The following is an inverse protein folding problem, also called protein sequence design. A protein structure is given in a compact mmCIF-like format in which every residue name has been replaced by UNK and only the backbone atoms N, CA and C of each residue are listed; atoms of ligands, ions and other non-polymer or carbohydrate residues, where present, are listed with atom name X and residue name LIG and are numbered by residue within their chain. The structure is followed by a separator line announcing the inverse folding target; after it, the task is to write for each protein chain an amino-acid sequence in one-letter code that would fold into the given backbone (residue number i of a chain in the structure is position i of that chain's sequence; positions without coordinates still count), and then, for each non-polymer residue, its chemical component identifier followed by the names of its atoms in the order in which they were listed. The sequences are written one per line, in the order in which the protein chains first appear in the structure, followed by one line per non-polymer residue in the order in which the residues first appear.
data_IF_598095392255
#
_entry.id   IF_598095392255
#
_cell.length_a   1.000
_cell.length_b   1.000
_cell.length_c   1.000
_cell.angle_alpha   90.00
_cell.angle_beta   90.00
_cell.angle_gamma   90.00
#
_symmetry.space_group_name_H-M   'P 1'
#
loop_
_entity.id
_entity.type
_entity.pdbx_description
1 polymer ?
#
# COMPACT_ATOMS: atom_id res chain seq x y z
N UNK A 1 33.00 36.27 -6.96
CA UNK A 1 32.15 35.47 -6.09
C UNK A 1 32.05 33.98 -6.91
N UNK A 2 33.12 32.77 -7.10
CA UNK A 2 33.13 31.81 -7.65
C UNK A 2 31.82 31.19 -7.45
N UNK A 3 30.42 30.69 -8.57
CA UNK A 3 29.38 29.62 -8.25
C UNK A 3 30.14 28.52 -7.38
N UNK A 4 28.90 28.98 -6.01
CA UNK A 4 29.32 27.37 -5.68
C UNK A 4 28.66 26.44 -6.66
N UNK A 5 29.41 25.70 -6.82
CA UNK A 5 29.39 24.00 -7.48
C UNK A 5 27.91 23.26 -6.56
N UNK A 6 27.07 23.27 -7.56
CA UNK A 6 25.74 22.58 -6.84
C UNK A 6 26.16 21.08 -6.82
N UNK A 7 26.15 20.85 -5.30
CA UNK A 7 26.80 19.62 -4.58
C UNK A 7 25.81 19.18 -4.50
N UNK A 8 25.64 17.36 -5.49
CA UNK A 8 24.31 16.59 -5.76
C UNK A 8 24.70 15.70 -5.22
N UNK A 9 23.86 15.11 -4.39
CA UNK A 9 23.84 13.93 -3.63
C UNK A 9 23.26 12.79 -4.21
N UNK A 10 23.80 11.64 -4.48
CA UNK A 10 23.33 10.51 -5.63
C UNK A 10 22.69 9.59 -4.62
N UNK A 11 21.06 8.88 -5.09
CA UNK A 11 19.98 7.93 -4.44
C UNK A 11 20.12 7.05 -4.83
N UNK A 12 18.92 6.36 -4.21
CA UNK A 12 18.13 5.27 -4.91
C UNK A 12 16.48 5.71 -4.78
N UNK A 13 15.71 5.62 -5.72
CA UNK A 13 14.20 6.48 -5.65
C UNK A 13 13.36 4.75 -4.90
N UNK A 14 13.12 5.07 -3.91
CA UNK A 14 11.60 3.84 -3.62
C UNK A 14 10.80 3.75 -3.89
N UNK A 15 10.42 5.52 -3.70
CA UNK A 15 8.90 5.61 -3.74
C UNK A 15 8.99 6.67 -5.00
N UNK A 16 8.53 6.49 -5.92
CA UNK A 16 8.50 8.15 -6.72
C UNK A 16 6.76 8.62 -6.91
N UNK A 17 6.91 10.13 -7.64
CA UNK A 17 5.94 10.68 -7.44
C UNK A 17 5.88 11.48 -8.73
N UNK A 18 4.91 12.37 -9.27
CA UNK A 18 4.69 12.89 -10.16
C UNK A 18 5.51 14.27 -10.40
N UNK A 19 6.10 15.19 -9.39
CA UNK A 19 7.02 16.04 -9.84
C UNK A 19 8.12 15.36 -10.21
N UNK A 20 8.82 16.24 -11.36
CA UNK A 20 9.96 15.36 -11.39
C UNK A 20 11.33 15.53 -10.37
N UNK A 21 11.18 16.41 -9.88
CA UNK A 21 11.70 17.16 -8.72
C UNK A 21 11.12 17.88 -7.73
N UNK A 22 11.20 17.96 -6.48
CA UNK A 22 10.51 17.93 -5.51
C UNK A 22 11.45 19.25 -4.38
N UNK A 23 11.04 20.12 -4.51
CA UNK A 23 12.15 21.69 -3.66
C UNK A 23 11.43 21.38 -2.12
N UNK A 24 12.03 21.80 -1.01
CA UNK A 24 11.90 21.92 0.21
C UNK A 24 12.86 22.34 1.04
N UNK A 25 12.50 23.09 2.17
CA UNK A 25 13.59 22.45 3.72
C UNK A 25 13.67 21.48 4.32
N UNK A 26 14.80 21.16 4.38
CA UNK A 26 15.21 19.54 5.01
C UNK A 26 14.27 19.88 6.56
N UNK A 27 13.90 18.73 7.01
CA UNK A 27 13.24 18.66 8.23
C UNK A 27 13.77 17.33 8.66
N UNK A 28 14.86 17.65 10.40
CA UNK A 28 15.24 17.07 10.63
C UNK A 28 14.75 15.96 12.20
N UNK A 29 13.81 17.11 12.76
CA UNK A 29 13.33 17.07 13.93
C UNK A 29 12.24 16.06 13.96
N UNK A 30 11.63 15.46 13.03
CA UNK A 30 10.64 13.94 13.12
C UNK A 30 9.39 15.31 13.52
N UNK A 31 9.33 16.37 13.54
CA UNK A 31 7.62 16.96 13.57
C UNK A 31 7.23 17.17 12.14
N UNK A 32 5.76 17.35 12.62
CA UNK A 32 5.47 17.88 11.37
C UNK A 32 5.80 18.92 10.67
N UNK A 33 5.85 19.35 9.54
CA UNK A 33 6.40 20.69 8.64
C UNK A 33 5.95 20.42 7.14
N UNK A 34 5.12 21.60 6.93
CA UNK A 34 4.29 21.59 5.65
C UNK A 34 5.30 21.76 4.64
N UNK A 35 5.10 21.15 3.88
CA UNK A 35 6.35 21.34 2.08
C UNK A 35 7.56 21.02 2.81
N UNK A 36 7.99 20.51 3.94
CA UNK A 36 9.45 19.89 4.34
C UNK A 36 9.82 18.98 3.65
N UNK A 37 10.79 17.91 3.51
CA UNK A 37 12.28 17.39 3.07
C UNK A 37 12.25 16.54 3.85
N UNK A 38 11.52 15.55 4.37
CA UNK A 38 11.79 14.96 5.94
C UNK A 38 13.28 14.05 5.90
N UNK A 39 14.27 14.39 6.52
CA UNK A 39 15.37 13.66 6.46
C UNK A 39 15.79 12.65 7.72
N UNK A 40 15.44 11.72 7.64
CA UNK A 40 15.10 10.80 8.39
C UNK A 40 16.68 9.38 8.36
N UNK A 41 17.31 8.63 9.07
CA UNK A 41 17.83 7.39 8.82
C UNK A 41 17.25 6.32 8.08
N UNK A 42 16.09 5.76 9.42
CA UNK A 42 15.10 5.10 8.88
C UNK A 42 13.17 5.79 8.71
N UNK A 43 12.72 5.53 7.38
CA UNK A 43 11.39 5.61 8.44
C UNK A 43 10.75 4.66 9.12
N UNK A 44 10.04 4.99 10.43
CA UNK A 44 9.21 4.34 11.81
C UNK A 44 8.10 4.73 11.73
N UNK A 45 7.01 3.95 12.07
CA UNK A 45 5.31 4.62 12.47
C UNK A 45 5.46 6.04 13.43
N UNK A 46 6.60 6.19 14.33
CA UNK A 46 6.79 7.32 15.14
C UNK A 46 6.57 8.82 14.17
N UNK A 47 6.98 8.48 13.10
CA UNK A 47 7.21 9.68 11.96
C UNK A 47 6.06 10.00 11.22
N UNK A 48 5.03 9.27 11.75
CA UNK A 48 3.83 9.20 10.68
C UNK A 48 3.05 10.92 10.65
N UNK A 49 3.17 11.18 11.43
CA UNK A 49 2.42 12.98 10.84
C UNK A 49 3.51 13.57 10.08
N UNK A 50 4.74 13.63 10.35
CA UNK A 50 5.87 14.17 9.87
C UNK A 50 6.25 13.63 8.13
N UNK A 51 5.75 12.21 7.86
CA UNK A 51 5.62 11.96 6.60
C UNK A 51 4.73 12.17 5.93
N UNK A 52 3.83 12.12 6.47
CA UNK A 52 2.28 12.58 5.76
C UNK A 52 2.03 13.88 5.59
N UNK A 53 2.78 15.19 6.02
CA UNK A 53 2.81 16.81 5.81
C UNK A 53 4.39 17.00 4.84
N UNK A 54 5.04 16.02 4.79
CA UNK A 54 6.42 16.01 3.78
C UNK A 54 5.84 15.70 2.22
N UNK A 55 6.68 16.87 1.53
CA UNK A 55 6.54 16.66 0.35
C UNK A 55 7.43 15.58 -0.43
N UNK A 56 8.72 15.64 0.80
CA UNK A 56 9.57 14.12 0.34
C UNK A 56 9.89 13.98 1.47
N UNK A 57 10.33 12.50 1.45
CA UNK A 57 11.48 11.92 2.53
C UNK A 57 12.84 11.56 1.40
N UNK A 58 13.75 11.41 2.42
CA UNK A 58 15.06 11.30 2.34
C UNK A 58 15.52 10.30 3.84
N UNK A 59 15.98 9.22 2.65
CA UNK A 59 16.18 7.91 4.35
C UNK A 59 17.90 7.48 3.88
N UNK A 60 18.50 7.24 5.08
CA UNK A 60 19.41 6.08 4.44
C UNK A 60 19.41 4.79 4.51
N UNK A 61 18.22 4.40 5.05
CA UNK A 61 17.79 3.05 5.11
C UNK A 61 16.62 2.63 4.60
N UNK A 62 16.20 1.63 4.54
CA UNK A 62 14.84 0.98 4.18
C UNK A 62 14.89 0.91 2.27
N UNK A 63 13.88 -0.09 2.51
CA UNK A 63 13.32 -0.42 0.77
C UNK A 63 11.93 -0.13 0.11
N UNK A 64 11.91 -0.58 -1.12
CA UNK A 64 10.73 0.23 -1.97
C UNK A 64 9.55 -0.09 -1.48
N UNK A 65 9.40 -0.90 -0.39
CA UNK A 65 8.06 -1.66 -0.19
C UNK A 65 7.79 -1.66 1.34
N UNK A 66 8.93 -1.18 1.95
CA UNK A 66 8.22 -1.10 3.57
C UNK A 66 7.22 -0.71 3.81
N UNK A 67 6.82 -0.90 5.18
CA UNK A 67 5.52 0.04 6.09
C UNK A 67 5.38 1.23 5.31
N UNK A 68 6.71 1.93 5.98
CA UNK A 68 5.97 3.68 6.16
C UNK A 68 6.54 3.72 4.75
N UNK A 69 7.22 3.31 3.78
CA UNK A 69 7.40 3.07 2.01
C UNK A 69 6.18 2.44 1.63
N UNK A 70 5.48 2.49 1.76
CA UNK A 70 3.71 1.83 1.53
C UNK A 70 2.71 3.33 1.16
N UNK A 71 2.67 3.55 2.91
CA UNK A 71 1.97 5.29 3.67
C UNK A 71 2.73 6.09 2.18
N UNK A 72 3.94 6.05 2.45
CA UNK A 72 4.50 7.12 0.81
C UNK A 72 3.76 7.42 -0.12
N UNK A 73 3.88 5.77 -0.41
CA UNK A 73 3.01 5.45 -2.24
C UNK A 73 1.85 5.62 -2.30
N UNK A 74 1.27 5.56 -0.86
CA UNK A 74 -0.04 5.79 -0.96
C UNK A 74 -0.36 7.08 -1.14
N UNK A 75 0.21 7.90 -0.52
CA UNK A 75 0.21 9.07 -0.07
C UNK A 75 0.69 10.09 -1.29
N UNK A 76 1.37 9.86 -2.49
CA UNK A 76 2.48 9.65 -3.61
C UNK A 76 3.28 10.67 -2.80
N UNK A 77 3.88 10.45 -1.96
CA UNK A 77 5.01 11.22 -1.16
C UNK A 77 6.58 10.46 -1.77
N UNK A 78 7.81 11.25 -2.78
CA UNK A 78 8.23 10.36 -2.95
C UNK A 78 9.31 10.10 -1.65
N UNK A 79 10.18 9.02 -1.93
CA UNK A 79 11.07 8.66 -1.20
C UNK A 79 12.59 8.43 -1.95
N UNK A 80 13.21 9.21 -1.30
CA UNK A 80 14.79 8.96 -2.22
C UNK A 80 15.78 8.08 -1.06
N UNK A 81 16.17 6.82 -1.59
CA UNK A 81 17.56 6.52 0.03
C UNK A 81 19.10 7.08 -0.53
N UNK A 82 19.38 7.53 0.24
CA UNK A 82 21.17 8.59 0.26
C UNK A 82 21.88 7.57 0.90
N UNK A 83 22.99 7.79 0.96
CA UNK A 83 24.02 6.97 1.73
C UNK A 83 23.97 7.18 3.15
N UNK A 84 24.33 6.55 4.07
CA UNK A 84 24.24 7.33 5.68
C UNK A 84 24.94 8.25 5.46
N UNK A 85 26.08 8.65 4.99
CA UNK A 85 27.39 9.23 5.46
C UNK A 85 26.66 11.20 5.04
N UNK A 86 25.50 10.77 3.91
CA UNK A 86 25.35 11.99 2.91
C UNK A 86 23.92 12.71 3.88
N UNK A 87 23.81 12.26 4.64
CA UNK A 87 22.28 12.82 5.82
C UNK A 87 22.58 14.02 5.98
N UNK A 88 23.98 13.61 6.85
CA UNK A 88 24.45 15.19 7.38
C UNK A 88 25.02 16.27 6.46
N UNK A 89 25.41 16.23 5.38
CA UNK A 89 24.79 17.28 4.40
C UNK A 89 23.61 18.19 3.97
N UNK A 90 22.51 17.14 4.41
CA UNK A 90 21.41 17.87 3.77
C UNK A 90 20.95 18.46 5.06
N UNK A 91 21.05 20.11 4.75
CA UNK A 91 20.90 20.98 5.48
C UNK A 91 20.06 22.29 4.23
N UNK A 92 19.36 22.86 5.39
CA UNK A 92 18.62 24.27 4.58
C UNK A 92 17.98 23.77 3.30
N UNK A 93 17.67 23.94 2.30
CA UNK A 93 16.89 23.74 1.43
C UNK A 93 17.35 23.40 0.28
N UNK A 94 16.84 21.69 -0.03
CA UNK A 94 16.89 21.09 -0.98
C UNK A 94 16.39 21.03 -2.43
N UNK A 95 16.71 20.56 -3.43
CA UNK A 95 15.90 20.14 -4.66
C UNK A 95 16.06 18.12 -4.67
N UNK A 96 15.15 17.39 -4.42
CA UNK A 96 15.09 16.17 -4.86
C UNK A 96 14.85 15.93 -5.95
N UNK A 97 15.53 15.30 -6.52
CA UNK A 97 15.66 14.82 -7.65
C UNK A 97 15.51 13.12 -8.39
N UNK A 98 13.89 13.40 -8.73
CA UNK A 98 13.44 11.90 -8.65
C UNK A 98 14.08 11.02 -10.14
N UNK A 99 14.16 11.53 -11.62
CA UNK A 99 14.46 11.14 -12.63
C UNK A 99 15.86 11.14 -12.56
N UNK A 100 16.72 11.97 -12.09
CA UNK A 100 18.26 11.57 -12.04
C UNK A 100 18.61 10.57 -10.26
N UNK A 101 17.61 10.50 -9.73
CA UNK A 101 17.69 10.08 -8.23
C UNK A 101 18.60 10.86 -7.44
N UNK A 102 18.65 12.03 -7.51
CA UNK A 102 19.66 13.14 -6.58
C UNK A 102 19.04 14.10 -5.87
N UNK A 103 19.93 14.18 -4.60
CA UNK A 103 19.54 15.53 -4.26
C UNK A 103 20.74 16.42 -4.04
N UNK A 104 20.06 17.45 -4.58
CA UNK A 104 20.85 18.68 -5.09
C UNK A 104 20.33 19.96 -3.98
N UNK A 105 21.87 20.17 -3.34
CA UNK A 105 22.33 21.23 -2.17
C UNK A 105 22.11 22.56 -3.05
N UNK A 106 21.40 23.80 -2.82
CA UNK A 106 21.22 25.21 -3.64
C UNK A 106 20.26 25.29 -4.57
N UNK A 107 20.20 26.35 -5.06
CA UNK A 107 19.57 26.59 -6.34
C UNK A 107 19.39 26.20 -7.74
N UNK A 108 18.52 25.93 -7.85
CA UNK A 108 18.42 24.78 -9.18
C UNK A 108 17.43 25.29 -10.20
N UNK A 109 17.76 25.47 -11.26
CA UNK A 109 16.77 25.80 -12.36
C UNK A 109 15.59 24.55 -12.48
N UNK A 110 14.68 25.24 -12.48
CA UNK A 110 13.91 23.95 -12.97
C UNK A 110 13.64 23.18 -14.03
N UNK A 111 14.39 22.10 -14.13
CA UNK A 111 14.14 20.98 -15.69
C UNK A 111 13.20 21.21 -16.56
N UNK A 112 13.19 21.27 -17.42
CA UNK A 112 11.75 20.64 -18.11
C UNK A 112 11.35 19.38 -17.86
N UNK A 113 10.57 18.43 -17.78
CA UNK A 113 9.90 17.63 -17.18
C UNK A 113 10.17 16.59 -18.07
N UNK A 114 11.20 15.55 -17.52
CA UNK A 114 11.43 14.11 -18.55
C UNK A 114 10.36 13.25 -18.76
N UNK A 115 10.27 13.53 -20.12
CA UNK A 115 9.33 12.65 -20.45
C UNK A 115 9.57 11.39 -20.26
N UNK A 116 8.69 10.42 -19.94
CA UNK A 116 8.88 9.28 -18.85
C UNK A 116 8.08 8.70 -20.91
N UNK A 117 8.92 7.27 -20.98
CA UNK A 117 8.36 6.20 -22.11
C UNK A 117 6.99 5.95 -22.15
N UNK A 118 6.69 6.24 -23.01
CA UNK A 118 4.87 6.25 -23.31
C UNK A 118 4.64 4.74 -23.63
N UNK A 119 4.71 3.98 -22.51
CA UNK A 119 3.81 2.52 -22.44
C UNK A 119 2.45 2.59 -23.10
N UNK A 120 1.46 2.41 -24.27
CA UNK A 120 0.82 2.31 -23.87
C UNK A 120 -0.35 1.77 -22.78
N UNK A 121 -0.71 1.99 -22.12
CA UNK A 121 -1.34 1.15 -21.10
C UNK A 121 -3.29 0.61 -21.53
N UNK A 122 -3.04 -0.15 -22.21
CA UNK A 122 -4.82 -0.46 -22.71
C UNK A 122 -5.36 -0.62 -21.39
N UNK A 123 -5.95 -0.36 -21.00
CA UNK A 123 -6.97 -0.31 -19.77
C UNK A 123 -8.07 -0.76 -20.08
N UNK A 124 -8.41 -1.05 -21.52
CA UNK A 124 -9.34 -1.22 -21.82
C UNK A 124 -9.77 -2.84 -21.16
N UNK A 125 -8.43 -3.64 -21.00
CA UNK A 125 -8.17 -4.79 -20.49
C UNK A 125 -8.51 -5.05 -18.86
N UNK A 126 -8.54 -3.88 -17.94
CA UNK A 126 -8.59 -3.90 -16.88
C UNK A 126 -10.36 -3.60 -16.65
N UNK A 127 -10.80 -4.89 -15.72
CA UNK A 127 -12.50 -4.55 -15.47
C UNK A 127 -12.56 -3.90 -14.52
N UNK A 128 -11.70 -3.79 -13.07
CA UNK A 128 -12.17 -3.02 -11.85
C UNK A 128 -10.73 -3.07 -11.08
N UNK A 129 -10.40 -1.72 -10.73
CA UNK A 129 -9.89 -1.37 -10.25
C UNK A 129 -10.20 -1.12 -8.17
N UNK A 130 -9.13 -2.10 -7.70
CA UNK A 130 -9.25 -1.70 -5.96
C UNK A 130 -7.75 -0.90 -5.47
N UNK A 131 -8.74 0.06 -4.70
CA UNK A 131 -7.48 1.30 -4.55
C UNK A 131 -7.33 1.06 -3.30
N UNK A 132 -5.57 1.04 -2.67
CA UNK A 132 -5.23 0.81 -1.75
C UNK A 132 -4.91 2.24 -1.12
N UNK A 133 -5.88 2.58 0.30
CA UNK A 133 -5.78 3.61 1.03
C UNK A 133 -5.27 3.75 2.05
N UNK A 134 -5.39 5.13 2.86
CA UNK A 134 -4.57 5.22 4.26
C UNK A 134 -5.30 6.19 5.30
N UNK A 135 -6.38 7.09 4.68
CA UNK A 135 -7.69 7.57 5.06
C UNK A 135 -8.81 8.35 3.78
N UNK A 136 -9.63 8.37 4.71
CA UNK A 136 -10.83 9.28 3.84
C UNK A 136 -10.64 9.82 2.88
N UNK A 137 -8.99 10.90 3.04
CA UNK A 137 -8.87 11.84 1.95
C UNK A 137 -8.36 11.31 0.91
N UNK A 138 -8.06 10.23 0.92
CA UNK A 138 -7.47 9.45 -0.23
C UNK A 138 -8.28 9.13 -1.30
N UNK A 139 -9.51 8.46 -0.61
CA UNK A 139 -10.98 7.98 -1.22
C UNK A 139 -11.96 9.26 -2.12
N UNK A 140 -11.56 10.66 -1.20
CA UNK A 140 -11.76 12.02 -1.99
C UNK A 140 -11.12 12.59 -3.06
N UNK A 141 -9.44 12.31 -2.88
CA UNK A 141 -8.53 12.38 -4.47
C UNK A 141 -9.33 11.49 -5.42
N UNK A 142 -8.99 9.82 -4.91
CA UNK A 142 -9.35 9.43 -6.01
C UNK A 142 -10.32 9.28 -7.04
N UNK A 143 -11.65 10.04 -6.24
CA UNK A 143 -12.89 10.26 -6.63
C UNK A 143 -12.88 10.73 -7.91
N UNK A 144 -11.89 12.10 -7.52
CA UNK A 144 -11.69 13.55 -8.44
C UNK A 144 -11.16 12.69 -9.80
N UNK A 145 -10.39 11.80 -9.81
CA UNK A 145 -9.93 11.19 -11.12
C UNK A 145 -10.48 10.69 -11.82
N UNK A 146 -11.31 11.75 -13.07
CA UNK A 146 -12.21 11.66 -14.25
C UNK A 146 -11.83 11.02 -15.71
N UNK A 147 -11.85 10.16 -16.27
CA UNK A 147 -12.54 8.95 -16.14
C UNK A 147 -12.18 7.58 -15.47
N UNK A 148 -11.21 7.60 -14.87
CA UNK A 148 -10.25 6.22 -14.31
C UNK A 148 -11.05 6.00 -13.09
N UNK A 149 -12.02 7.28 -12.09
CA UNK A 149 -13.19 6.49 -11.27
C UNK A 149 -13.69 5.59 -11.70
N UNK A 150 -14.42 5.47 -12.75
CA UNK A 150 -15.59 4.81 -13.27
C UNK A 150 -14.97 3.06 -12.98
N UNK A 151 -13.76 3.18 -13.17
CA UNK A 151 -13.19 1.23 -13.28
C UNK A 151 -12.92 1.13 -11.67
N UNK A 152 -13.08 2.10 -10.70
CA UNK A 152 -12.82 2.02 -9.29
C UNK A 152 -13.68 1.47 -8.67
N UNK A 153 -13.88 0.43 -8.33
CA UNK A 153 -15.51 -0.43 -7.93
C UNK A 153 -15.04 -0.82 -6.07
N UNK A 154 -13.70 -0.47 -5.64
CA UNK A 154 -13.28 -1.11 -4.28
C UNK A 154 -12.14 -0.52 -3.62
N UNK A 155 -12.21 -0.07 -2.30
CA UNK A 155 -10.94 0.56 -1.55
C UNK A 155 -10.74 -0.20 -0.90
N UNK A 156 -9.28 -0.38 -0.41
CA UNK A 156 -8.65 -1.24 0.29
C UNK A 156 -7.75 -0.16 1.60
N UNK A 157 -8.26 -0.34 2.68
CA UNK A 157 -7.83 0.00 3.85
C UNK A 157 -6.92 -1.55 5.00
N UNK A 158 -5.78 -1.10 5.36
CA UNK A 158 -5.42 -2.01 6.08
C UNK A 158 -5.55 -1.92 7.71
N UNK A 159 -5.69 -2.09 8.65
CA UNK A 159 -6.22 -1.93 9.93
C UNK A 159 -5.42 -1.49 10.67
N UNK A 160 -3.62 -1.22 10.47
CA UNK A 160 -2.51 -0.70 10.77
C UNK A 160 -2.84 0.60 10.38
N UNK A 161 -3.20 0.48 9.41
CA UNK A 161 -3.26 2.84 8.87
C UNK A 161 -4.48 2.91 9.75
N UNK A 162 -5.71 2.38 9.96
CA UNK A 162 -6.71 3.09 10.94
C UNK A 162 -6.25 2.99 12.52
N UNK A 163 -5.31 1.57 13.09
CA UNK A 163 -4.59 2.53 14.32
C UNK A 163 -4.31 3.58 14.40
N UNK A 164 -3.17 3.71 13.24
CA UNK A 164 -2.08 5.20 13.11
C UNK A 164 -3.05 6.54 12.90
N UNK A 165 -4.30 6.46 12.12
CA UNK A 165 -5.39 7.73 12.31
C UNK A 165 -5.79 7.81 12.98
N UNK A 166 -6.13 6.60 14.42
CA UNK A 166 -6.88 6.69 15.58
C UNK A 166 -5.65 6.84 17.09
N UNK A 167 -4.59 7.21 16.44
CA UNK A 167 -3.32 6.74 17.65
C UNK A 167 -3.82 5.59 19.04
N UNK A 168 -3.86 4.55 18.05
CA UNK A 168 -4.47 3.48 19.05
C UNK A 168 -3.10 2.49 18.87
N UNK A 169 -2.58 1.83 20.12
CA UNK A 169 -1.85 0.92 20.14
C UNK A 169 -2.40 -0.57 20.07
N UNK A 170 -2.89 -1.65 19.30
CA UNK A 170 -3.62 -2.20 19.02
C UNK A 170 -3.02 -3.43 19.94
N UNK A 171 -1.92 -3.98 20.22
CA UNK A 171 -1.78 -4.79 21.35
C UNK A 171 -1.79 -4.56 22.74
N UNK A 172 -1.23 -2.95 22.97
CA UNK A 172 -2.24 -2.94 24.14
C UNK A 172 -3.64 -2.82 24.56
N UNK A 173 -4.54 -2.03 23.86
CA UNK A 173 -5.92 -2.39 23.75
C UNK A 173 -6.27 -3.82 24.24
N UNK A 174 -6.16 -4.84 22.81
CA UNK A 174 -6.71 -5.91 23.10
C UNK A 174 -5.93 -7.04 24.60
N UNK A 175 -4.62 -6.48 24.69
CA UNK A 175 -4.40 -6.94 26.17
C UNK A 175 -4.89 -6.74 27.40
N UNK A 176 -5.31 -5.62 27.43
CA UNK A 176 -5.67 -4.71 28.19
C UNK A 176 -7.04 -5.10 29.12
N UNK A 177 -7.58 -6.07 28.41
CA UNK A 177 -8.97 -6.93 28.65
C UNK A 177 -10.37 -6.67 27.38
N UNK A 178 -11.21 -7.45 27.72
CA UNK A 178 -12.36 -7.14 26.84
C UNK A 178 -13.08 -5.95 26.87
N UNK A 179 -13.46 -5.19 27.63
CA UNK A 179 -13.87 -4.20 27.57
C UNK A 179 -13.07 -2.92 26.90
N UNK A 180 -11.42 -3.11 26.40
CA UNK A 180 -10.47 -2.15 26.24
C UNK A 180 -10.23 -2.61 24.22
N UNK A 181 -10.67 -3.96 24.07
CA UNK A 181 -10.44 -4.83 23.34
C UNK A 181 -11.47 -4.46 22.35
N UNK A 182 -13.31 -3.82 22.76
CA UNK A 182 -14.32 -4.11 22.09
C UNK A 182 -14.33 -1.87 21.97
N UNK A 183 -13.32 -1.02 22.77
CA UNK A 183 -13.19 -0.05 22.91
C UNK A 183 -12.39 0.27 21.22
N UNK A 184 -11.39 0.03 21.46
CA UNK A 184 -10.18 -0.47 20.23
C UNK A 184 -11.35 -1.14 19.06
N UNK A 185 -12.46 -2.07 18.52
CA UNK A 185 -13.00 -2.17 17.88
C UNK A 185 -14.11 -1.45 17.36
N UNK A 186 -14.88 -0.53 18.42
CA UNK A 186 -15.18 0.96 18.01
C UNK A 186 -14.65 2.22 17.73
N UNK A 187 -13.75 2.46 17.70
CA UNK A 187 -12.47 3.68 17.07
C UNK A 187 -12.31 3.08 15.91
N UNK A 188 -11.78 1.52 15.65
CA UNK A 188 -11.81 1.40 14.24
C UNK A 188 -12.91 1.68 13.57
N UNK A 189 -13.94 0.94 14.22
CA UNK A 189 -15.09 1.20 12.94
C UNK A 189 -15.49 2.87 12.64
N UNK A 190 -15.05 3.36 13.47
CA UNK A 190 -15.65 4.98 13.93
C UNK A 190 -14.43 5.46 12.33
N UNK A 191 -13.00 5.38 12.06
CA UNK A 191 -12.71 5.44 10.93
C UNK A 191 -13.19 4.95 9.96
N UNK A 192 -14.13 3.68 9.95
CA UNK A 192 -14.04 2.93 8.75
C UNK A 192 -15.69 3.79 8.25
N UNK A 193 -16.32 4.28 8.98
CA UNK A 193 -17.40 4.97 8.82
C UNK A 193 -16.97 6.41 8.18
N UNK A 194 -16.19 6.88 8.39
CA UNK A 194 -15.58 8.25 7.84
C UNK A 194 -15.34 8.15 6.29
N UNK A 195 -14.36 6.87 5.99
CA UNK A 195 -14.50 6.37 5.14
C UNK A 195 -15.20 5.91 3.73
N UNK A 196 -16.31 5.39 4.27
CA UNK A 196 -17.56 4.46 3.81
C UNK A 196 -18.71 6.03 3.33
N UNK A 197 -18.83 7.04 4.15
CA UNK A 197 -19.39 8.34 3.56
C UNK A 197 -18.64 8.89 2.20
N UNK A 198 -17.63 8.58 1.73
CA UNK A 198 -16.69 9.28 0.86
C UNK A 198 -17.14 8.19 -0.40
N UNK A 199 -17.74 7.25 -0.05
CA UNK A 199 -17.75 5.99 -1.49
C UNK A 199 -18.88 6.28 -2.38
N UNK A 200 -18.78 6.55 -3.80
CA UNK A 200 -19.68 6.72 -4.85
C UNK A 200 -20.59 5.77 -4.50
N UNK A 201 -21.15 6.10 -5.15
CA UNK A 201 -22.72 4.84 -5.90
C UNK A 201 -21.61 3.58 -6.27
N UNK A 202 -21.86 2.21 -6.21
CA UNK A 202 -21.17 1.08 -6.70
C UNK A 202 -19.76 0.82 -6.17
N UNK A 203 -19.18 1.60 -5.31
CA UNK A 203 -18.15 1.45 -4.24
C UNK A 203 -18.47 0.46 -2.85
N UNK A 204 -16.76 0.45 -2.44
CA UNK A 204 -16.92 -0.45 -1.21
C UNK A 204 -16.12 -0.68 -0.42
N UNK A 205 -15.85 -0.97 0.67
CA UNK A 205 -14.43 -0.82 1.00
C UNK A 205 -13.80 -2.45 1.65
N UNK A 206 -12.93 -2.62 1.95
CA UNK A 206 -12.31 -4.11 2.51
C UNK A 206 -11.42 -3.11 3.51
N UNK A 207 -11.30 -3.94 4.64
CA UNK A 207 -10.69 -3.49 5.81
C UNK A 207 -9.46 -4.75 5.57
N UNK A 208 -8.23 -4.90 5.91
CA UNK A 208 -7.56 -6.21 5.95
C UNK A 208 -7.43 -6.05 6.99
N UNK A 209 -7.52 -7.49 7.87
CA UNK A 209 -7.29 -7.64 9.82
C UNK A 209 -5.62 -7.09 9.83
N UNK A 210 -5.40 -7.20 10.74
CA UNK A 210 -4.30 -6.71 11.63
C UNK A 210 -2.89 -7.99 11.40
N UNK A 211 -1.96 -7.54 10.65
CA UNK A 211 -1.28 -8.14 10.19
C UNK A 211 0.25 -7.15 10.90
N UNK A 212 0.31 -7.03 11.78
CA UNK A 212 1.25 -6.40 13.12
C UNK A 212 2.93 -7.30 12.94
N UNK A 213 3.76 -6.99 12.47
CA UNK A 213 5.19 -7.94 12.92
C UNK A 213 5.79 -7.55 13.99
N UNK A 214 6.51 -8.49 14.48
CA UNK A 214 6.65 -8.07 16.31
C UNK A 214 7.91 -6.92 16.13
N UNK A 215 8.52 -6.34 14.84
CA UNK A 215 9.36 -4.70 14.99
C UNK A 215 8.39 -3.74 14.73
N UNK A 216 7.11 -3.91 14.29
CA UNK A 216 6.83 -2.70 13.97
C UNK A 216 6.14 -2.68 15.28
N UNK A 217 5.14 -3.91 16.08
CA UNK A 217 4.79 -3.87 17.39
C UNK A 217 5.67 -2.87 18.54
N UNK A 218 6.77 -3.31 18.35
CA UNK A 218 7.58 -3.13 19.37
C UNK A 218 7.63 -1.24 19.09
N UNK A 219 7.58 -1.02 18.60
CA UNK A 219 7.85 0.55 18.07
C UNK A 219 6.39 1.28 18.54
N UNK A 220 5.39 0.36 18.28
CA UNK A 220 4.08 1.11 18.94
C UNK A 220 3.70 1.15 20.21
N UNK A 221 3.85 -0.59 20.67
CA UNK A 221 3.02 -1.35 22.13
C UNK A 221 4.05 -0.56 23.31
N UNK A 222 3.37 0.05 24.51
CA UNK A 222 4.25 0.00 25.48
C UNK A 222 4.16 -0.45 26.43
N UNK A 223 2.46 -0.59 26.82
CA UNK A 223 2.09 -1.62 28.32
C UNK A 223 2.11 -2.86 28.19
N UNK A 224 2.83 -3.75 27.30
CA UNK A 224 2.99 -5.34 27.14
C UNK A 224 4.34 -5.75 26.32
N UNK A 225 4.97 -6.47 27.11
CA UNK A 225 6.35 -6.63 26.99
C UNK A 225 6.11 -7.38 25.29
N UNK A 226 6.74 -7.41 24.25
CA UNK A 226 6.93 -8.19 23.10
C UNK A 226 7.91 -8.74 22.86
N UNK A 227 7.71 -10.29 22.53
CA UNK A 227 9.06 -11.43 22.40
C UNK A 227 9.80 -10.52 20.60
N UNK A 228 11.57 -10.61 21.06
CA UNK A 228 12.20 -9.90 20.05
C UNK A 228 12.62 -11.43 18.63
N UNK A 229 11.54 -11.40 17.76
CA UNK A 229 11.52 -12.31 16.60
C UNK A 229 13.06 -12.41 15.77
N UNK A 230 13.24 -13.24 16.01
CA UNK A 230 14.99 -13.47 15.19
C UNK A 230 14.67 -12.87 13.69
N UNK A 231 13.38 -13.75 12.88
CA UNK A 231 12.90 -13.02 11.63
C UNK A 231 11.54 -12.79 11.95
N UNK A 232 11.19 -11.36 12.11
CA UNK A 232 9.60 -10.45 12.09
C UNK A 232 9.10 -10.90 10.97
N UNK A 233 9.71 -10.92 9.88
CA UNK A 233 8.94 -11.53 8.67
C UNK A 233 8.01 -12.82 8.37
N UNK A 234 9.00 -13.70 9.35
CA UNK A 234 8.51 -14.81 8.95
C UNK A 234 7.86 -15.59 10.67
N UNK A 235 7.55 -14.48 11.28
CA UNK A 235 7.24 -14.62 12.63
C UNK A 235 5.83 -14.59 12.66
N UNK A 236 5.46 -14.22 14.30
CA UNK A 236 3.87 -14.39 14.73
C UNK A 236 3.22 -12.98 14.35
N UNK A 237 2.66 -12.78 13.21
CA UNK A 237 1.74 -11.81 12.52
C UNK A 237 0.52 -12.20 12.00
N UNK A 238 -0.09 -11.28 11.20
CA UNK A 238 -1.33 -11.85 10.23
C UNK A 238 -1.98 -12.96 11.17
N UNK A 239 -2.85 -13.78 9.99
CA UNK A 239 -3.56 -14.80 10.48
C UNK A 239 -2.77 -15.74 11.63
N UNK A 240 -2.15 -16.01 11.84
CA UNK A 240 -1.10 -16.49 13.04
C UNK A 240 -1.33 -15.80 13.82
N UNK A 241 -1.03 -14.55 14.29
CA UNK A 241 -1.37 -13.78 15.42
C UNK A 241 -2.63 -13.62 15.99
N UNK A 242 -3.74 -13.27 15.06
CA UNK A 242 -4.85 -13.59 14.58
C UNK A 242 -5.51 -14.54 15.59
N UNK A 243 -5.20 -15.60 15.32
CA UNK A 243 -5.74 -16.76 16.30
C UNK A 243 -5.34 -17.04 17.23
N UNK A 244 -3.85 -16.75 17.85
CA UNK A 244 -3.57 -16.15 19.06
C UNK A 244 -4.36 -15.45 20.12
N UNK A 245 -4.37 -14.31 19.44
CA UNK A 245 -5.07 -13.11 20.16
C UNK A 245 -6.61 -13.59 20.90
N UNK A 246 -7.00 -13.67 21.73
CA UNK A 246 -8.11 -14.15 22.47
C UNK A 246 -9.06 -13.15 22.68
N UNK A 247 -8.51 -11.74 22.76
CA UNK A 247 -9.43 -10.92 22.48
C UNK A 247 -9.76 -9.95 21.41
N UNK A 248 -9.01 -10.43 20.16
CA UNK A 248 -9.32 -10.06 18.82
C UNK A 248 -11.03 -10.02 18.16
N UNK A 249 -11.59 -11.33 18.92
CA UNK A 249 -12.65 -11.82 18.46
C UNK A 249 -14.01 -10.72 19.10
N UNK A 250 -14.00 -10.42 20.05
CA UNK A 250 -14.23 -8.93 21.07
C UNK A 250 -14.26 -7.82 20.34
N UNK A 251 -12.98 -7.16 19.81
CA UNK A 251 -13.00 -6.06 18.91
C UNK A 251 -13.29 -6.23 18.02
N UNK A 252 -13.13 -7.49 17.18
CA UNK A 252 -13.97 -7.50 15.97
C UNK A 252 -15.49 -7.58 15.83
N UNK A 253 -16.34 -8.06 16.64
CA UNK A 253 -17.19 -8.29 16.54
C UNK A 253 -17.97 -6.65 17.01
N UNK A 254 -17.48 -6.18 17.99
CA UNK A 254 -17.85 -4.80 18.36
C UNK A 254 -18.03 -3.88 17.25
N UNK A 255 -16.78 -3.70 16.87
CA UNK A 255 -16.57 -3.28 15.27
C UNK A 255 -17.60 -3.11 13.96
N UNK A 256 -18.01 -4.68 13.87
CA UNK A 256 -18.84 -5.02 13.11
C UNK A 256 -20.55 -4.18 13.44
N UNK A 257 -20.62 -4.63 15.04
CA UNK A 257 -22.03 -3.80 15.72
C UNK A 257 -22.25 -2.66 15.63
N UNK A 258 -20.96 -1.70 15.68
CA UNK A 258 -20.49 -0.16 15.73
C UNK A 258 -21.19 -0.14 14.03
N UNK A 259 -20.15 -0.46 13.28
CA UNK A 259 -20.70 -0.30 12.06
C UNK A 259 -22.35 -0.80 11.21
N UNK A 260 -22.85 -1.65 11.85
CA UNK A 260 -24.20 -1.63 11.76
C UNK A 260 -24.73 -0.68 12.51
N UNK A 261 -24.65 0.06 13.37
CA UNK A 261 -25.35 0.79 14.20
C UNK A 261 -25.45 2.16 13.39
N UNK A 262 -23.90 2.43 13.19
CA UNK A 262 -23.84 3.67 12.55
C UNK A 262 -24.13 4.19 11.02
N UNK A 263 -24.21 2.78 10.18
CA UNK A 263 -23.91 3.17 8.62
C UNK A 263 -25.88 2.17 7.83
N UNK A 264 -26.44 1.40 9.22
CA UNK A 264 -27.57 0.87 8.44
C UNK A 264 -27.19 -0.02 7.68
N UNK A 265 -28.27 -0.01 6.47
CA UNK A 265 -27.49 -1.16 4.92
C UNK A 265 -26.36 -0.77 4.53
N UNK A 266 -25.84 0.31 4.94
CA UNK A 266 -24.23 0.94 3.92
C UNK A 266 -23.44 0.05 4.60
N UNK A 267 -23.59 -0.75 6.07
CA UNK A 267 -22.74 -1.25 6.53
C UNK A 267 -22.19 -2.53 5.53
N UNK A 268 -23.30 -3.06 4.58
CA UNK A 268 -22.84 -4.28 3.55
C UNK A 268 -22.01 -3.91 2.41
N UNK A 269 -21.32 -2.47 2.64
CA UNK A 269 -20.21 -2.00 1.45
C UNK A 269 -19.30 -2.17 2.71
N UNK A 270 -19.34 -2.29 3.58
CA UNK A 270 -18.01 -3.04 4.24
C UNK A 270 -17.12 -4.01 4.47
N UNK A 271 -16.49 -5.25 4.14
CA UNK A 271 -15.94 -6.12 3.66
C UNK A 271 -14.45 -6.43 4.74
N UNK A 272 -14.43 -8.11 4.90
CA UNK A 272 -13.08 -7.65 5.97
C UNK A 272 -12.30 -8.87 4.68
N UNK A 273 -10.91 -8.81 5.09
CA UNK A 273 -9.85 -9.92 4.35
C UNK A 273 -8.46 -10.34 5.11
N UNK A 274 -8.86 -11.53 5.44
CA UNK A 274 -7.49 -12.34 6.44
C UNK A 274 -6.04 -11.79 5.49
N UNK A 275 -5.25 -11.80 6.45
CA UNK A 275 -3.64 -11.26 5.99
C UNK A 275 -3.11 -12.32 5.94
N UNK A 276 -1.83 -12.75 5.63
CA UNK A 276 -0.69 -13.63 5.91
C UNK A 276 -1.22 -15.09 5.99
N UNK A 277 -1.91 -15.29 5.61
CA UNK A 277 -2.89 -17.14 5.77
C UNK A 277 -1.85 -17.77 4.68
N UNK A 278 -1.61 -18.93 5.60
CA UNK A 278 -0.75 -20.25 4.36
C UNK A 278 -2.25 -21.30 3.87
N UNK A 279 -3.16 -21.62 4.58
CA UNK A 279 -3.94 -22.80 3.96
C UNK A 279 -4.94 -22.79 4.95
N UNK A 280 -6.08 -23.41 4.06
CA UNK A 280 -7.59 -23.84 4.21
C UNK A 280 -7.56 -24.17 5.76
N UNK A 281 -6.72 -24.70 6.55
CA UNK A 281 -7.29 -24.87 7.93
C UNK A 281 -6.59 -24.17 8.62
N UNK A 282 -6.27 -22.96 8.52
CA UNK A 282 -6.04 -21.40 8.74
C UNK A 282 -7.07 -20.60 8.47
N UNK A 283 -7.89 -20.82 7.63
CA UNK A 283 -9.03 -19.53 7.35
C UNK A 283 -10.34 -20.69 7.73
N UNK A 284 -10.27 -21.99 8.15
CA UNK A 284 -11.44 -22.18 8.46
C UNK A 284 -11.60 -22.20 10.12
N UNK A 285 -10.34 -21.90 10.54
CA UNK A 285 -10.01 -21.97 12.03
C UNK A 285 -10.02 -20.16 12.18
N UNK A 286 -9.88 -19.44 11.69
CA UNK A 286 -9.94 -18.04 11.72
C UNK A 286 -11.71 -17.17 11.41
N UNK A 287 -12.11 -18.05 10.54
CA UNK A 287 -13.84 -18.11 10.30
C UNK A 287 -14.51 -18.36 11.83
N UNK A 288 -13.98 -19.80 12.43
CA UNK A 288 -14.79 -20.21 13.60
C UNK A 288 -14.51 -18.83 14.75
N UNK A 289 -12.80 -18.49 14.72
CA UNK A 289 -12.55 -17.83 15.84
C UNK A 289 -13.37 -16.51 16.06
N UNK A 290 -13.60 -16.20 15.00
CA UNK A 290 -13.99 -14.34 14.63
C UNK A 290 -15.53 -14.44 14.98
N UNK A 291 -16.12 -15.55 14.82
CA UNK A 291 -17.63 -15.92 14.87
C UNK A 291 -18.59 -16.14 13.62
N UNK A 292 -17.63 -16.05 12.38
CA UNK A 292 -18.30 -15.53 11.58
C UNK A 292 -18.71 -16.93 10.74
N UNK A 293 -20.14 -16.71 10.07
CA UNK A 293 -21.16 -17.70 9.87
C UNK A 293 -20.71 -18.06 8.29
N UNK A 294 -21.51 -19.26 7.85
CA UNK A 294 -21.14 -19.11 6.39
C UNK A 294 -21.26 -18.09 4.96
N UNK A 295 -21.99 -17.17 5.26
CA UNK A 295 -22.43 -16.17 4.76
C UNK A 295 -22.01 -14.87 4.86
N UNK A 296 -21.05 -14.80 5.70
CA UNK A 296 -20.52 -13.67 5.99
C UNK A 296 -19.20 -13.69 5.25
N UNK A 297 -18.99 -12.57 4.68
CA UNK A 297 -17.82 -12.25 3.57
C UNK A 297 -16.73 -12.38 3.93
N UNK A 298 -16.09 -12.90 3.53
CA UNK A 298 -14.09 -13.02 4.43
C UNK A 298 -13.87 -13.44 3.04
N UNK A 299 -12.47 -12.02 2.83
CA UNK A 299 -11.46 -12.46 1.46
C UNK A 299 -9.93 -12.83 2.19
N UNK A 300 -9.36 -13.28 0.94
CA UNK A 300 -8.39 -14.25 1.36
C UNK A 300 -7.22 -12.91 0.90
N UNK A 301 -6.14 -12.41 1.85
CA UNK A 301 -4.73 -12.28 0.72
C UNK A 301 -3.46 -13.46 0.55
N UNK A 302 -3.26 -14.04 -0.59
CA UNK A 302 -2.48 -14.25 -0.85
C UNK A 302 -0.97 -14.19 -1.21
N UNK A 303 -0.27 -14.19 0.07
CA UNK A 303 1.08 -13.34 0.44
C UNK A 303 2.29 -14.49 0.75
N UNK A 304 1.88 -15.56 0.73
CA UNK A 304 2.86 -16.71 1.30
C UNK A 304 2.58 -18.11 -0.48
N UNK A 305 4.05 -18.90 -0.38
CA UNK A 305 3.82 -19.60 -1.06
C UNK A 305 2.67 -20.51 -0.90
N UNK A 306 2.33 -21.15 0.21
CA UNK A 306 1.31 -22.35 0.18
C UNK A 306 0.04 -21.51 0.51
N UNK A 307 0.02 -20.24 0.20
CA UNK A 307 -1.34 -19.88 0.18
C UNK A 307 -1.51 -19.62 -1.37
N UNK A 308 -0.72 -19.32 -2.45
CA UNK A 308 -0.85 -19.92 -3.85
C UNK A 308 -0.67 -20.97 -4.07
N UNK A 309 -0.44 -22.39 -3.62
CA UNK A 309 -1.25 -23.37 -3.75
C UNK A 309 -2.93 -23.63 -3.57
N UNK A 310 -3.03 -23.00 -2.03
CA UNK A 310 -4.49 -22.90 -1.48
C UNK A 310 -5.35 -21.69 -2.10
N UNK A 311 -5.11 -21.47 -2.74
CA UNK A 311 -6.05 -20.75 -3.72
C UNK A 311 -7.32 -21.16 -3.54
N UNK A 312 -7.23 -22.17 -5.03
CA UNK A 312 -8.57 -23.06 -4.98
C UNK A 312 -9.37 -23.39 -4.02
N UNK A 313 -8.67 -23.91 -3.20
CA UNK A 313 -9.32 -24.05 -1.63
C UNK A 313 -10.01 -23.32 -0.85
N UNK A 314 -9.70 -22.17 -0.74
CA UNK A 314 -9.96 -21.09 -0.45
C UNK A 314 -11.10 -20.61 -1.49
N UNK A 315 -11.44 -20.44 -2.49
CA UNK A 315 -12.23 -20.39 -3.48
C UNK A 315 -13.26 -21.73 -3.00
N UNK A 316 -13.11 -22.66 -3.58
CA UNK A 316 -14.13 -23.80 -3.09
C UNK A 316 -14.82 -23.71 -1.53
N UNK A 317 -14.07 -23.13 -0.54
CA UNK A 317 -14.48 -22.99 0.89
C UNK A 317 -15.24 -21.76 1.31
N UNK A 318 -15.56 -20.81 0.24
CA UNK A 318 -16.29 -19.89 0.35
C UNK A 318 -15.58 -18.75 0.50
N UNK A 319 -14.47 -18.63 0.13
CA UNK A 319 -13.41 -17.13 0.39
C UNK A 319 -14.31 -16.34 -1.06
N UNK A 320 -14.75 -15.02 -0.09
CA UNK A 320 -15.48 -14.19 -1.14
C UNK A 320 -14.66 -13.43 -2.12
N UNK A 321 -13.20 -13.55 -1.89
CA UNK A 321 -12.58 -12.53 -2.74
C UNK A 321 -11.28 -13.00 -2.70
N UNK A 322 -9.86 -13.11 -3.69
CA UNK A 322 -8.59 -13.04 -3.40
C UNK A 322 -7.79 -11.68 -3.35
N UNK A 323 -6.84 -11.43 -2.24
CA UNK A 323 -6.03 -10.39 -2.61
C UNK A 323 -4.55 -10.46 -2.96
N UNK A 324 -3.64 -10.84 -3.81
CA UNK A 324 -2.52 -11.15 -4.46
C UNK A 324 -1.72 -10.02 -3.64
N UNK A 325 -1.28 -10.01 -2.42
CA UNK A 325 -0.18 -9.17 -1.68
C UNK A 325 1.32 -9.83 -2.77
N UNK A 326 1.64 -9.08 -3.56
CA UNK A 326 3.14 -9.04 -4.16
C UNK A 326 4.20 -8.40 -3.56
N UNK A 327 4.10 -7.71 -2.63
CA UNK A 327 4.54 -7.04 -1.64
C UNK A 327 5.70 -8.50 -0.99
N UNK A 328 4.75 -9.59 -0.17
CA UNK A 328 5.43 -10.50 0.79
C UNK A 328 5.22 -11.79 -0.15
N UNK A 329 4.53 -12.12 -1.17
CA UNK A 329 4.71 -13.10 -2.26
C UNK A 329 6.23 -12.95 -2.62
N UNK A 330 6.77 -11.66 -3.46
CA UNK A 330 7.91 -11.75 -4.17
C UNK A 330 9.07 -12.51 -2.96
N UNK A 331 9.29 -11.32 -1.99
CA UNK A 331 10.27 -11.70 -1.02
C UNK A 331 10.19 -13.12 -0.30
N UNK A 332 9.17 -14.02 -0.23
CA UNK A 332 9.02 -15.32 0.02
C UNK A 332 9.44 -15.95 -1.26
N UNK A 333 8.96 -15.90 -2.40
CA UNK A 333 9.76 -16.69 -3.97
C UNK A 333 10.76 -16.28 -4.35
N UNK A 334 11.73 -15.70 -3.93
CA UNK A 334 12.64 -15.29 -3.88
C UNK A 334 13.49 -15.39 -3.20
N UNK A 335 13.18 -15.66 -1.51
CA UNK A 335 14.43 -15.42 -0.53
C UNK A 335 14.48 -14.36 -0.48
N UNK A 336 14.29 -13.01 -0.46
CA UNK A 336 15.03 -11.89 -0.45
C UNK A 336 13.88 -10.66 -0.22
N UNK A 337 14.77 -10.78 0.75
CA UNK A 337 13.92 -9.26 1.82
C UNK A 337 14.38 -8.04 1.62
N UNK A 338 13.33 -7.42 1.05
CA UNK A 338 12.85 -6.16 0.26
C UNK A 338 13.59 -4.75 1.32
N UNK A 339 13.96 -4.86 2.59
CA UNK A 339 14.30 -3.74 3.06
C UNK A 339 15.70 -4.11 3.66
N UNK A 340 16.17 -5.36 3.17
CA UNK A 340 17.95 -5.62 3.40
C UNK A 340 18.33 -5.49 1.64
N UNK A 341 19.24 -3.78 1.84
CA UNK A 341 19.67 -3.51 0.70
C UNK A 341 20.98 -4.05 0.46
N UNK A 342 21.55 -5.36 0.91
CA UNK A 342 22.46 -6.45 0.43
C UNK A 342 21.45 -7.19 -1.25
N UNK A 343 20.60 -7.37 -0.40
CA UNK A 343 19.89 -8.50 -1.49
C UNK A 343 18.74 -7.43 -2.25
N UNK A 344 18.48 -6.51 -2.09
CA UNK A 344 17.13 -5.97 -2.53
C UNK A 344 17.23 -5.86 -3.96
N UNK A 345 18.32 -5.98 -4.73
CA UNK A 345 18.75 -6.62 -6.34
C UNK A 345 17.97 -7.60 -6.87
N UNK A 346 17.97 -8.97 -5.96
CA UNK A 346 17.34 -10.05 -6.16
C UNK A 346 15.38 -9.71 -5.44
N UNK A 347 14.88 -8.66 -5.42
CA UNK A 347 13.68 -8.52 -5.30
C UNK A 347 13.34 -8.07 -6.71
N UNK A 348 12.42 -8.79 -7.13
CA UNK A 348 12.12 -8.68 -8.72
C UNK A 348 10.91 -8.94 -9.05
N UNK A 349 10.18 -7.82 -9.62
CA UNK A 349 8.58 -8.29 -9.51
C UNK A 349 7.86 -8.74 -10.69
N UNK A 350 9.06 -8.40 -11.83
CA UNK A 350 8.70 -9.61 -12.99
C UNK A 350 9.46 -10.93 -13.45
N UNK A 351 9.95 -11.58 -12.14
CA UNK A 351 10.71 -12.75 -11.98
C UNK A 351 9.78 -14.00 -12.47
N UNK A 352 10.21 -14.85 -13.73
CA UNK A 352 9.38 -15.72 -13.88
C UNK A 352 8.84 -16.57 -13.04
N UNK A 353 9.09 -16.99 -11.59
CA UNK A 353 8.69 -17.44 -10.36
C UNK A 353 7.49 -16.75 -9.94
N UNK A 354 7.72 -15.65 -10.10
CA UNK A 354 6.41 -14.59 -9.21
C UNK A 354 5.38 -14.38 -10.31
N UNK A 355 5.43 -14.84 -11.68
CA UNK A 355 4.19 -14.38 -12.53
C UNK A 355 3.94 -16.00 -12.74
N UNK A 356 4.66 -16.77 -12.48
CA UNK A 356 3.98 -18.52 -12.41
C UNK A 356 3.14 -18.52 -11.06
N UNK A 357 3.47 -17.99 -10.08
CA UNK A 357 2.77 -18.11 -8.83
C UNK A 357 1.24 -16.95 -8.69
N UNK A 358 1.54 -15.72 -9.29
CA UNK A 358 0.25 -15.04 -9.69
C UNK A 358 -0.78 -15.34 -10.76
N UNK A 359 -0.06 -15.88 -11.66
CA UNK A 359 -1.45 -16.73 -12.90
C UNK A 359 -1.55 -17.72 -12.14
N UNK A 360 -1.35 -18.53 -11.17
CA UNK A 360 -1.59 -19.86 -10.50
C UNK A 360 -2.87 -19.46 -9.61
N UNK A 361 -2.55 -18.35 -8.64
CA UNK A 361 -3.96 -17.58 -8.28
C UNK A 361 -4.76 -17.00 -9.05
N UNK A 362 -4.75 -16.25 -10.00
CA UNK A 362 -5.80 -15.89 -11.05
C UNK A 362 -6.68 -17.11 -11.72
N UNK A 363 -5.75 -18.22 -11.81
CA UNK A 363 -6.66 -19.04 -12.44
C UNK A 363 -7.48 -20.14 -11.01
N UNK A 364 -7.11 -20.11 -9.55
CA UNK A 364 -7.32 -20.69 -9.18
C UNK A 364 -9.43 -20.17 -9.04
N UNK A 365 -9.61 -18.90 -9.36
CA UNK A 365 -10.87 -18.66 -9.46
C UNK A 365 -11.72 -19.37 -10.19
N UNK A 366 -11.28 -20.18 -11.03
CA UNK A 366 -11.67 -21.06 -12.29
C UNK A 366 -13.44 -21.15 -11.77
N UNK A 367 -14.40 -21.92 -11.91
CA UNK A 367 -15.89 -21.50 -12.13
C UNK A 367 -16.39 -21.34 -11.14
N UNK A 368 -15.86 -21.18 -9.98
CA UNK A 368 -16.23 -20.56 -8.60
C UNK A 368 -16.78 -19.01 -8.86
N UNK A 369 -16.18 -18.63 -9.60
CA UNK A 369 -15.96 -16.81 -9.95
C UNK A 369 -15.75 -16.18 -8.87
N UNK A 370 -14.63 -16.45 -8.28
CA UNK A 370 -14.35 -15.58 -6.71
C UNK A 370 -13.37 -14.66 -7.27
N UNK A 371 -13.62 -13.45 -7.23
CA UNK A 371 -12.42 -12.19 -7.32
C UNK A 371 -11.47 -12.43 -7.43
N UNK A 372 -10.47 -12.57 -8.21
CA UNK A 372 -9.30 -12.27 -7.58
C UNK A 372 -8.41 -10.82 -8.12
N UNK A 373 -7.92 -9.76 -7.46
CA UNK A 373 -7.40 -8.50 -7.30
C UNK A 373 -5.99 -8.93 -7.31
N UNK A 374 -4.55 -8.54 -8.53
CA UNK A 374 -3.40 -8.65 -8.35
C UNK A 374 -2.82 -7.46 -8.16
N UNK A 375 -1.75 -7.37 -6.76
CA UNK A 375 -1.30 -6.06 -6.17
C UNK A 375 -0.44 -5.59 -7.41
N UNK A 376 -0.05 -4.06 -8.34
CA UNK A 376 1.02 -3.94 -9.18
C UNK A 376 1.09 -2.80 -8.90
N UNK A 377 2.06 -2.24 -9.05
CA UNK A 377 2.95 -1.16 -9.45
C UNK A 377 2.45 -0.51 -10.46
N UNK A 378 2.71 0.84 -10.87
CA UNK A 378 2.41 1.45 -11.93
C UNK A 378 3.00 0.99 -13.19
N UNK A 379 4.33 0.98 -13.15
CA UNK A 379 5.06 0.75 -13.46
C UNK A 379 4.98 -0.53 -14.43
N UNK A 380 4.36 -1.79 -13.92
CA UNK A 380 4.36 -3.31 -14.21
C UNK A 380 2.85 -3.48 -14.46
N UNK A 381 1.78 -2.50 -14.09
CA UNK A 381 0.44 -2.63 -15.17
C UNK A 381 0.48 -3.59 -16.37
N UNK A 382 1.09 -2.52 -17.37
CA UNK A 382 1.34 -3.26 -19.06
C UNK A 382 1.65 -4.59 -18.76
N UNK A 383 3.19 -4.84 -17.75
CA UNK A 383 2.72 -5.92 -17.73
C UNK A 383 2.74 -7.02 -17.77
N UNK A 384 1.99 -7.17 -16.34
CA UNK A 384 0.89 -7.96 -15.81
C UNK A 384 -0.32 -8.37 -16.98
N UNK A 385 -0.84 -7.42 -17.36
CA UNK A 385 -1.82 -7.22 -18.29
C UNK A 385 -2.12 -7.73 -19.34
N UNK A 386 -0.32 -8.17 -19.80
CA UNK A 386 -0.08 -8.89 -21.07
C UNK A 386 0.73 -10.24 -20.29
N UNK A 387 0.87 -10.66 -19.30
CA UNK A 387 1.23 -12.05 -18.78
C UNK A 387 0.40 -12.46 -18.10
N UNK A 388 -0.84 -11.78 -17.28
CA UNK A 388 -1.88 -12.43 -16.32
C UNK A 388 -3.19 -12.53 -17.25
N UNK A 389 -3.74 -13.48 -16.44
CA UNK A 389 -4.98 -13.80 -17.17
C UNK A 389 -6.02 -12.62 -16.43
N UNK A 390 -5.63 -11.60 -15.66
CA UNK A 390 -6.44 -11.01 -14.67
C UNK A 390 -6.74 -9.50 -14.88
N UNK A 391 -7.97 -9.03 -14.75
CA UNK A 391 -8.72 -8.13 -15.34
C UNK A 391 -8.93 -7.68 -14.07
N UNK A 392 -8.62 -7.42 -12.80
CA UNK A 392 -8.63 -7.10 -11.33
C UNK A 392 -7.58 -6.23 -11.04
N UNK A 393 -7.37 -5.66 -11.03
CA UNK A 393 -5.90 -4.97 -10.51
C UNK A 393 -6.08 -4.05 -9.26
N UNK A 394 -5.24 -4.46 -7.74
CA UNK A 394 -4.80 -3.32 -6.59
C UNK A 394 -3.88 -2.66 -7.01
N UNK A 395 -4.28 -1.21 -6.44
CA UNK A 395 -2.74 -0.09 -6.37
C UNK A 395 -3.30 0.82 -5.27
N UNK A 396 -2.40 1.40 -5.18
CA UNK A 396 -2.20 3.03 -4.30
C UNK A 396 -2.80 3.65 -5.40
N UNK A 397 -3.49 4.56 -4.53
CA UNK A 397 -3.87 6.08 -4.61
C UNK A 397 -2.81 6.94 -5.56
N UNK A 398 -1.73 7.18 -5.16
CA UNK A 398 -0.62 7.58 -6.29
C UNK A 398 -0.15 6.63 -7.17
N UNK A 399 -0.04 5.52 -7.32
CA UNK A 399 0.05 4.71 -8.50
C UNK A 399 -1.19 4.61 -9.56
N UNK A 400 -2.28 5.08 -9.09
CA UNK A 400 -3.53 5.40 -9.69
C UNK A 400 -3.26 6.87 -10.61
N UNK A 401 -2.83 7.70 -9.62
CA UNK A 401 -2.88 8.88 -10.35
C UNK A 401 -2.01 8.92 -11.31
N UNK A 402 -0.72 8.32 -10.72
CA UNK A 402 0.45 8.04 -11.90
C UNK A 402 -0.36 7.47 -13.12
N UNK A 403 -0.63 6.66 -13.02
CA UNK A 403 -1.82 5.82 -13.99
C UNK A 403 -2.48 7.01 -14.96
N UNK A 404 -3.09 8.00 -14.33
CA UNK A 404 -4.28 8.69 -14.94
C UNK A 404 -3.60 9.73 -16.01
N UNK A 405 -2.28 10.41 -15.28
CA UNK A 405 -1.87 10.99 -16.08
C UNK A 405 -1.23 10.77 -17.14
N UNK A 406 -0.54 9.29 -16.87
CA UNK A 406 -0.03 8.73 -18.36
C UNK A 406 -0.46 8.54 -19.29
N UNK A 407 -1.86 8.34 -19.12
CA UNK A 407 -2.85 8.10 -20.00
C UNK A 407 -3.43 9.78 -20.76
N UNK A 408 -3.65 10.64 -19.44
CA UNK A 408 -3.75 12.19 -20.67
C UNK A 408 -2.45 12.98 -21.00
N UNK A 409 -1.58 12.11 -21.11
CA UNK A 409 -0.10 12.22 -21.87
C UNK A 409 -0.61 12.01 -23.19
N UNK A 410 -0.56 10.42 -22.96
CA UNK A 410 -0.95 9.56 -24.40
C UNK A 410 -2.21 10.31 -25.72
N UNK A 411 -3.35 10.91 -24.69
CA UNK A 411 -4.17 11.26 -25.44
C UNK A 411 -3.91 12.85 -26.08
N UNK A 412 -2.67 13.51 -25.34
CA UNK A 412 -2.20 14.55 -25.84
C UNK A 412 -1.58 14.63 -26.78
N UNK A 413 -0.89 13.30 -26.75
CA UNK A 413 0.53 13.31 -28.14
C UNK A 413 -0.60 12.77 -29.25
N UNK A 414 -1.14 11.60 -29.15
CA UNK A 414 -2.74 11.46 -30.63
C UNK A 414 -3.09 12.74 -31.37
N UNK A 415 -3.62 13.68 -30.61
CA UNK A 415 -4.10 14.65 -30.85
C UNK A 415 -3.37 15.65 -31.41
N UNK A 416 -2.02 15.86 -31.11
CA UNK A 416 -0.94 16.91 -31.55
C UNK A 416 -0.18 16.05 -32.87
N UNK A 417 -0.21 14.64 -33.07
CA UNK A 417 0.25 13.99 -34.26
C UNK A 417 -0.92 14.06 -35.42
N UNK A 418 -2.52 13.62 -34.86
CA UNK A 418 -3.66 14.02 -35.99
C UNK A 418 -3.11 15.41 -36.75
N UNK A 419 -3.33 16.64 -35.89
CA UNK A 419 -3.41 18.11 -35.90
C UNK A 419 -2.13 18.53 -36.70
N UNK A 420 -1.08 17.86 -36.75
CA UNK A 420 0.62 18.25 -37.69
C UNK A 420 0.30 17.28 -39.47
N UNK A 421 -0.49 15.96 -39.08
CA UNK A 421 -0.75 15.23 -40.04
C UNK A 421 -1.67 15.53 -41.15
N UNK A 422 -2.23 16.65 -40.59
CA UNK A 422 -2.78 17.57 -41.88
C UNK A 422 -2.76 18.82 -42.31
N UNK A 423 -1.09 19.52 -42.52
CA UNK A 423 -0.52 20.44 -42.46
C UNK A 423 0.41 19.98 -43.98
N UNK A 424 0.81 18.79 -44.11
CA UNK A 424 1.68 17.99 -44.64
C UNK A 424 0.99 17.32 -45.98
N UNK A 425 0.22 17.98 -46.10
CA UNK A 425 -0.89 17.16 -47.83
C UNK A 425 -1.21 17.96 -48.66
#
# INVERSE_FOLDING_TARGET
MTPMALREIPGVLLVGSHPSSVRGVCNRTGTPVDGGILVVDTLGPELYDAIVTAAAVVCARGGRTGHMQSLCRSRGIPVLRVDESALDALVGEVTVRLDSQSVVLGEVEPEPPARAAAATVQLDTIESICVVVAASSDIQSTNSLVPLVEQVDCYFIREEFACYAANLSPIDALRAGIPDAERYGHAIASELCSMVKELLPGQRLVMRLLDLRSDDAAEITTGVELDDEPNPEMGLHGARWLLEETNYPHAFRALRARLRERLGTDAERVSFAVPFINDLDEFLRLRRHLGLTGETPLGVFVETPAAVYSAAEFCASGASELFVGTKDLIQFYLAADRGNHLVASSYQTRHAAVLAALRQVVRSSGDTGVPVHVFALGADVDHYARHLPAHRIMMCTAELRQLATRIAADHRQHHNDVHYGHKRR
#
